data_IF_727963229522
#
_entry.id   IF_727963229522
#
_cell.length_a   1.000
_cell.length_b   1.000
_cell.length_c   1.000
_cell.angle_alpha   90.00
_cell.angle_beta   90.00
_cell.angle_gamma   90.00
#
_symmetry.space_group_name_H-M   'P 1'
#
loop_
_entity.id
_entity.type
_entity.pdbx_description
1 polymer ?
#
# COMPACT_ATOMS: atom_id res chain seq x y z
N UNK A 1 -2.24 -3.37 18.76
CA UNK A 1 -1.13 -3.40 17.58
C UNK A 1 -0.17 -3.52 18.81
N UNK A 2 0.94 -4.76 18.03
CA UNK A 2 2.19 -4.96 18.40
C UNK A 2 2.92 -4.05 19.18
N UNK A 3 3.88 -4.31 20.19
CA UNK A 3 4.93 -3.60 20.60
C UNK A 3 6.32 -3.06 19.30
N UNK A 4 6.50 -1.79 19.36
CA UNK A 4 7.26 -1.10 18.24
C UNK A 4 8.85 -1.42 18.23
N UNK A 5 8.99 -2.66 18.62
CA UNK A 5 10.72 -2.92 18.30
C UNK A 5 10.68 -4.84 17.82
N UNK A 6 11.78 -4.31 17.15
CA UNK A 6 12.40 -5.28 15.94
C UNK A 6 13.02 -6.46 16.87
N UNK A 7 13.11 -8.09 16.51
CA UNK A 7 13.41 -9.02 17.08
C UNK A 7 14.32 -9.22 17.99
N UNK A 8 15.92 -8.10 17.75
CA UNK A 8 16.69 -8.08 18.55
C UNK A 8 16.23 -8.08 19.75
N UNK A 9 15.33 -6.90 20.26
CA UNK A 9 14.21 -7.11 21.31
C UNK A 9 13.80 -7.65 22.27
N UNK A 10 13.76 -8.91 21.30
CA UNK A 10 12.81 -10.10 21.84
C UNK A 10 13.07 -11.39 21.76
N UNK A 11 13.19 -11.29 23.58
CA UNK A 11 13.72 -12.98 23.90
C UNK A 11 13.11 -13.72 24.71
N UNK A 12 13.44 -15.01 25.14
CA UNK A 12 12.46 -16.14 25.84
C UNK A 12 11.83 -15.52 26.96
N UNK A 13 12.63 -14.43 27.84
CA UNK A 13 12.05 -13.96 29.32
C UNK A 13 11.34 -12.85 28.91
N UNK A 14 11.04 -12.03 27.35
CA UNK A 14 10.08 -10.98 27.64
C UNK A 14 10.87 -9.95 26.53
N UNK A 15 10.48 -8.80 26.29
CA UNK A 15 10.26 -7.70 25.59
C UNK A 15 11.55 -7.14 26.25
N UNK A 16 12.71 -6.94 25.49
CA UNK A 16 13.95 -5.94 25.92
C UNK A 16 13.99 -4.77 26.09
N UNK A 17 14.20 -3.61 26.98
CA UNK A 17 14.19 -2.43 26.81
C UNK A 17 15.09 -1.89 25.83
N UNK A 18 13.76 -1.02 24.97
CA UNK A 18 14.76 -0.55 23.15
C UNK A 18 14.55 1.19 23.20
N UNK A 19 15.39 1.70 23.06
CA UNK A 19 16.15 2.92 22.94
C UNK A 19 14.94 3.83 21.60
N UNK A 20 13.86 4.61 22.27
CA UNK A 20 13.11 5.41 21.22
C UNK A 20 13.50 5.96 19.87
N UNK A 21 14.90 6.10 19.72
CA UNK A 21 15.32 6.24 18.40
C UNK A 21 15.14 4.67 17.70
N UNK A 22 15.28 3.89 18.05
CA UNK A 22 15.56 2.50 17.40
C UNK A 22 14.15 2.74 16.96
N UNK A 23 13.14 2.44 18.40
CA UNK A 23 11.95 1.71 18.05
C UNK A 23 10.92 2.44 17.15
N UNK A 24 11.36 3.97 17.10
CA UNK A 24 10.61 4.86 15.57
C UNK A 24 10.99 3.96 14.50
N UNK A 25 12.36 3.82 14.12
CA UNK A 25 13.11 3.27 13.01
C UNK A 25 12.52 1.53 12.96
N UNK A 26 11.80 0.84 13.85
CA UNK A 26 11.25 -0.36 14.35
C UNK A 26 10.74 -0.93 12.32
N UNK A 27 10.77 -1.87 11.88
CA UNK A 27 10.07 -2.39 10.95
C UNK A 27 8.45 -2.64 11.43
N UNK A 28 8.15 -2.75 13.08
CA UNK A 28 7.24 -3.16 13.57
C UNK A 28 6.43 -1.81 13.74
N UNK A 29 6.94 -0.87 14.30
CA UNK A 29 6.52 0.74 13.87
C UNK A 29 6.43 0.71 12.24
N UNK A 30 6.84 0.40 11.32
CA UNK A 30 6.42 0.60 9.95
C UNK A 30 4.93 -0.32 9.76
N UNK A 31 5.20 -1.56 10.37
CA UNK A 31 3.88 -2.43 10.21
C UNK A 31 2.50 -1.98 11.13
N UNK A 32 2.81 -1.26 12.40
CA UNK A 32 1.97 -0.37 13.30
C UNK A 32 1.54 0.55 12.49
N UNK A 33 1.90 1.57 11.57
CA UNK A 33 1.54 2.99 10.71
C UNK A 33 0.93 2.25 9.78
N UNK A 34 1.15 1.29 9.02
CA UNK A 34 0.70 0.55 7.71
C UNK A 34 -0.60 0.10 8.30
N UNK A 35 -1.08 -0.57 9.37
CA UNK A 35 -2.41 -1.29 10.09
C UNK A 35 -3.11 -0.18 10.21
N UNK A 36 -2.43 0.93 10.81
CA UNK A 36 -3.47 2.00 11.51
C UNK A 36 -3.81 3.01 10.09
N UNK A 37 -3.78 3.13 9.02
CA UNK A 37 -4.37 3.52 7.83
C UNK A 37 -5.17 2.73 7.30
N UNK A 38 -5.20 1.50 7.14
CA UNK A 38 -6.21 0.51 7.10
C UNK A 38 -7.34 0.87 8.06
N UNK A 39 -7.09 0.88 8.99
CA UNK A 39 -8.34 1.18 10.20
C UNK A 39 -8.53 2.73 10.35
N UNK A 40 -8.23 3.92 9.54
CA UNK A 40 -8.88 4.98 9.32
C UNK A 40 -9.53 4.73 7.75
N UNK A 41 -9.02 3.76 6.90
CA UNK A 41 -9.69 3.12 5.84
C UNK A 41 -10.90 2.92 6.12
N UNK A 42 -11.37 2.03 7.13
CA UNK A 42 -12.21 1.26 7.61
C UNK A 42 -13.19 1.91 8.13
N UNK A 43 -12.94 2.73 9.50
CA UNK A 43 -13.58 3.49 10.66
C UNK A 43 -13.49 5.09 10.53
N UNK A 44 -14.34 5.91 11.11
CA UNK A 44 -14.01 7.23 11.23
C UNK A 44 -13.23 7.40 12.41
N UNK A 45 -12.31 8.70 12.53
CA UNK A 45 -11.38 9.10 13.41
C UNK A 45 -12.38 9.28 14.59
N UNK A 46 -11.89 8.46 16.08
CA UNK A 46 -12.53 8.73 17.44
C UNK A 46 -13.58 7.22 17.51
N UNK A 47 -13.96 6.72 16.22
CA UNK A 47 -14.78 6.10 16.54
C UNK A 47 -14.12 4.59 17.55
N UNK A 48 -15.10 3.65 18.33
CA UNK A 48 -14.43 2.76 19.19
C UNK A 48 -14.48 1.67 18.38
N UNK A 49 -13.50 0.65 18.56
CA UNK A 49 -13.87 -0.81 18.10
C UNK A 49 -14.84 -1.51 18.44
N UNK A 50 -15.31 -1.09 19.50
CA UNK A 50 -16.49 -1.97 20.65
C UNK A 50 -17.54 -1.66 20.00
N UNK A 51 -17.62 -0.01 19.54
CA UNK A 51 -19.35 0.27 19.40
C UNK A 51 -19.84 0.28 18.22
N UNK A 52 -18.65 0.23 16.60
CA UNK A 52 -18.67 0.44 15.56
C UNK A 52 -18.41 -1.14 14.49
N UNK A 53 -19.61 -1.78 14.64
CA UNK A 53 -19.10 -3.07 13.35
C UNK A 53 -18.85 -2.04 12.14
N UNK A 54 -18.17 -3.35 11.51
CA UNK A 54 -17.99 -3.02 10.15
C UNK A 54 -19.80 -3.37 9.25
N UNK A 55 -20.46 -3.79 10.12
CA UNK A 55 -21.78 -4.09 9.23
C UNK A 55 -23.44 -3.60 9.69
N UNK A 56 -23.17 -2.71 10.46
CA UNK A 56 -24.68 -1.91 10.44
C UNK A 56 -24.82 -0.48 10.61
N UNK A 57 -25.26 0.11 9.73
CA UNK A 57 -26.52 1.30 10.29
C UNK A 57 -25.43 2.09 10.27
N UNK A 58 -25.64 2.99 9.13
CA UNK A 58 -26.17 4.19 8.84
C UNK A 58 -26.67 4.05 7.81
N UNK A 59 -28.21 3.63 8.13
CA UNK A 59 -28.81 3.90 6.90
C UNK A 59 -29.47 5.02 6.37
N UNK A 60 -29.01 6.27 6.66
CA UNK A 60 -29.16 7.73 6.32
C UNK A 60 -28.05 8.10 5.47
N UNK A 61 -27.93 7.98 4.31
CA UNK A 61 -26.79 8.05 2.93
C UNK A 61 -26.12 9.94 3.29
N UNK A 62 -26.86 10.84 3.89
CA UNK A 62 -26.49 11.39 4.42
C UNK A 62 -25.05 11.67 5.11
N UNK A 63 -25.61 10.83 6.09
CA UNK A 63 -24.26 10.54 7.05
C UNK A 63 -23.30 9.66 6.85
N UNK A 64 -23.92 8.63 6.08
CA UNK A 64 -22.97 7.74 5.29
C UNK A 64 -21.70 8.38 4.27
N UNK A 65 -22.56 9.57 3.82
CA UNK A 65 -21.37 10.52 3.00
C UNK A 65 -20.58 11.28 3.38
N UNK A 66 -20.98 11.93 4.29
CA UNK A 66 -20.27 12.94 5.74
C UNK A 66 -18.94 12.10 6.68
N UNK A 67 -19.37 10.59 6.69
CA UNK A 67 -18.54 9.82 7.39
C UNK A 67 -17.20 9.34 6.53
N UNK A 68 -17.94 9.20 5.32
CA UNK A 68 -16.79 9.02 3.75
C UNK A 68 -15.76 10.04 3.89
N UNK A 69 -16.25 11.11 3.42
CA UNK A 69 -15.79 12.77 3.41
C UNK A 69 -14.69 12.78 4.65
N UNK A 70 -15.14 12.86 5.57
CA UNK A 70 -14.24 12.56 6.89
C UNK A 70 -13.13 11.78 6.50
N UNK A 71 -13.64 10.30 6.42
CA UNK A 71 -12.31 9.25 6.18
C UNK A 71 -10.71 9.79 5.34
N UNK A 72 -11.71 10.08 4.50
CA UNK A 72 -10.74 10.88 3.22
C UNK A 72 -10.03 12.19 3.33
N UNK A 73 -10.29 12.79 4.28
CA UNK A 73 -9.79 13.78 4.68
C UNK A 73 -9.01 13.38 5.94
N UNK A 74 -9.27 12.80 6.94
CA UNK A 74 -8.30 12.05 8.57
C UNK A 74 -6.95 11.72 7.11
N UNK A 75 -7.24 10.36 6.14
CA UNK A 75 -6.13 10.05 5.42
C UNK A 75 -5.05 10.68 4.57
N UNK A 76 -5.71 12.03 4.33
CA UNK A 76 -4.93 12.73 3.44
C UNK A 76 -3.77 12.95 4.39
N UNK A 77 -3.97 13.90 5.40
CA UNK A 77 -3.40 14.29 6.50
C UNK A 77 -3.13 13.22 7.34
N UNK A 78 -2.85 11.82 7.30
CA UNK A 78 -2.32 10.79 8.10
C UNK A 78 -0.98 10.92 8.54
N UNK A 79 -0.70 11.22 7.06
CA UNK A 79 1.06 11.00 7.03
C UNK A 79 1.75 12.09 7.52
N UNK A 80 1.48 13.50 7.86
CA UNK A 80 1.82 14.51 8.36
C UNK A 80 2.15 14.60 9.89
N UNK A 81 1.58 13.56 10.40
CA UNK A 81 2.17 12.80 12.13
C UNK A 81 2.75 11.74 12.19
N UNK A 82 3.22 10.90 11.02
CA UNK A 82 4.16 9.43 11.35
C UNK A 82 5.58 10.03 11.92
N UNK A 83 6.30 8.97 11.82
CA UNK A 83 7.48 9.03 12.69
C UNK A 83 8.75 9.73 11.56
N UNK A 84 10.22 10.14 11.83
CA UNK A 84 10.51 10.63 10.49
C UNK A 84 10.96 9.53 9.41
N UNK A 85 11.23 8.15 10.11
CA UNK A 85 11.86 7.07 9.50
C UNK A 85 10.54 6.90 8.60
N UNK A 86 9.36 6.90 8.61
CA UNK A 86 8.52 6.83 7.47
C UNK A 86 7.86 7.86 6.65
N UNK A 87 7.79 9.25 7.00
CA UNK A 87 7.18 10.43 6.50
C UNK A 87 7.79 10.35 4.58
N UNK A 88 7.21 11.33 4.05
CA UNK A 88 7.13 11.33 2.84
C UNK A 88 9.02 11.95 2.54
N UNK A 89 9.99 11.58 1.23
CA UNK A 89 10.99 11.47 1.31
C UNK A 89 11.49 12.93 0.90
N UNK A 90 12.11 13.14 1.99
CA UNK A 90 12.87 14.45 1.80
C UNK A 90 14.46 14.14 1.58
N UNK A 91 15.26 14.34 -0.50
CA UNK A 91 16.54 14.00 -0.67
C UNK A 91 17.27 14.77 0.09
N UNK A 92 16.94 15.62 1.24
CA UNK A 92 18.24 16.31 1.85
C UNK A 92 18.93 15.77 3.23
N UNK A 93 18.64 14.39 3.89
CA UNK A 93 19.04 14.14 5.35
C UNK A 93 18.93 12.94 5.09
N UNK A 94 20.19 12.79 4.32
CA UNK A 94 20.95 11.38 4.43
C UNK A 94 22.48 11.61 3.93
N UNK A 95 22.81 12.56 4.10
CA UNK A 95 24.65 12.61 4.69
C UNK A 95 24.98 11.66 5.46
N UNK A 96 24.87 10.09 5.49
CA UNK A 96 25.50 8.98 6.52
C UNK A 96 26.49 9.12 6.40
N UNK A 97 26.39 9.16 7.94
CA UNK A 97 28.14 9.18 8.45
C UNK A 97 28.37 7.80 8.27
N UNK A 98 29.85 7.22 8.30
CA UNK A 98 30.39 6.18 7.47
C UNK A 98 30.29 5.32 9.22
N UNK A 99 28.90 4.20 9.15
CA UNK A 99 29.85 3.15 10.27
C UNK A 99 29.92 1.86 10.01
N UNK A 100 29.96 0.78 10.68
CA UNK A 100 31.26 -0.07 10.24
C UNK A 100 30.48 -1.48 10.25
N UNK A 101 29.26 -1.75 9.13
CA UNK A 101 28.89 -2.64 8.68
C UNK A 101 27.90 -2.53 7.77
N UNK A 102 29.02 -2.61 6.03
CA UNK A 102 27.81 -1.81 5.25
C UNK A 102 26.83 -2.69 4.60
N UNK A 103 27.22 -3.98 4.51
CA UNK A 103 25.68 -5.04 4.69
C UNK A 103 24.20 -4.85 5.25
N UNK A 104 24.58 -5.04 6.94
CA UNK A 104 23.66 -5.40 7.39
C UNK A 104 22.39 -4.08 7.63
N UNK A 105 23.20 -2.96 7.71
CA UNK A 105 22.18 -1.57 7.64
C UNK A 105 21.63 -1.42 6.59
N UNK A 106 22.26 -1.66 4.95
CA UNK A 106 22.17 -1.32 4.03
C UNK A 106 20.18 -2.67 3.74
N UNK A 107 20.44 -3.55 4.13
CA UNK A 107 19.46 -4.79 4.30
C UNK A 107 18.18 -3.82 4.96
N UNK A 108 18.80 -3.49 5.93
CA UNK A 108 17.44 -3.02 7.10
C UNK A 108 16.90 -1.80 6.62
N UNK A 109 17.78 -0.97 5.59
CA UNK A 109 17.16 -0.04 5.18
C UNK A 109 16.51 0.05 3.81
N UNK A 110 16.75 -0.78 3.12
CA UNK A 110 15.90 -1.53 1.99
C UNK A 110 14.56 -2.22 2.59
N UNK A 111 15.23 -2.71 3.29
CA UNK A 111 12.89 -3.35 3.92
C UNK A 111 12.90 -1.85 4.58
N UNK A 112 12.79 -0.99 5.20
CA UNK A 112 12.46 0.06 5.53
C UNK A 112 11.60 0.94 4.34
N UNK A 113 12.79 1.13 3.63
CA UNK A 113 12.31 1.87 2.64
C UNK A 113 11.07 0.83 1.52
N UNK A 114 10.49 -0.37 1.77
CA UNK A 114 9.45 -1.23 1.37
C UNK A 114 8.50 -1.17 1.88
N UNK A 115 8.54 -0.75 2.71
CA UNK A 115 7.79 -0.83 3.90
C UNK A 115 7.03 0.50 4.51
N UNK A 116 8.23 1.60 3.80
CA UNK A 116 7.88 3.37 3.43
C UNK A 116 7.23 2.93 2.12
N UNK A 117 7.19 2.27 0.92
CA UNK A 117 6.86 2.69 -0.37
C UNK A 117 5.40 1.88 -0.09
N UNK A 118 4.98 0.82 0.53
CA UNK A 118 3.77 0.04 1.10
C UNK A 118 2.96 1.31 1.94
N UNK A 119 3.33 2.13 3.01
CA UNK A 119 2.55 3.11 3.80
C UNK A 119 1.96 3.98 2.87
N UNK A 120 2.73 4.69 1.77
CA UNK A 120 2.66 6.09 1.14
C UNK A 120 1.83 5.53 -0.05
N UNK A 121 1.70 4.07 -1.07
CA UNK A 121 1.45 3.81 -1.70
C UNK A 121 -0.57 3.49 -1.56
N UNK A 122 0.00 2.96 0.22
CA UNK A 122 -1.58 2.30 0.56
C UNK A 122 -2.64 3.77 0.85
N UNK A 123 -1.97 4.46 1.53
CA UNK A 123 -2.69 5.53 1.62
C UNK A 123 -3.21 6.55 0.83
N UNK A 124 -2.32 6.22 -0.55
CA UNK A 124 -3.25 7.21 -1.80
C UNK A 124 -4.15 6.43 -2.41
N UNK A 125 -3.49 4.87 -2.32
CA UNK A 125 -4.86 3.80 -3.39
C UNK A 125 -6.18 4.04 -1.79
N UNK A 126 -6.52 4.07 -0.85
CA UNK A 126 -7.28 4.35 -0.05
C UNK A 126 -7.74 5.17 -0.36
N UNK A 127 -7.67 6.43 -0.61
CA UNK A 127 -7.99 7.60 -0.67
C UNK A 127 -9.04 7.52 -2.12
N UNK A 128 -8.18 6.73 -3.44
CA UNK A 128 -9.12 6.72 -3.99
C UNK A 128 -10.38 5.67 -4.25
N UNK A 129 -10.16 4.46 -3.57
CA UNK A 129 -11.23 3.61 -2.95
C UNK A 129 -12.23 4.23 -2.18
N UNK A 130 -12.16 5.42 -1.09
CA UNK A 130 -12.99 6.41 -0.81
C UNK A 130 -13.92 6.92 -1.52
N UNK A 131 -13.53 7.91 -2.31
CA UNK A 131 -14.01 8.17 -3.37
C UNK A 131 -14.72 7.23 -4.25
N UNK A 132 -14.18 6.55 -4.66
CA UNK A 132 -15.30 5.35 -5.33
C UNK A 132 -16.68 5.12 -4.53
N UNK A 133 -16.59 4.99 -2.82
CA UNK A 133 -17.41 4.78 -2.55
C UNK A 133 -18.86 5.84 -2.31
N UNK A 134 -18.05 7.08 -2.21
CA UNK A 134 -18.80 8.41 -2.77
C UNK A 134 -19.65 8.93 -3.93
N UNK A 135 -18.84 7.94 -4.55
CA UNK A 135 -19.89 8.42 -6.45
C UNK A 135 -20.89 7.44 -6.54
N UNK A 136 -20.28 6.03 -5.94
CA UNK A 136 -21.42 4.85 -6.11
C UNK A 136 -22.93 6.06 -5.05
N UNK A 137 -22.40 6.19 -3.36
CA UNK A 137 -23.92 6.40 -3.22
C UNK A 137 -24.25 8.30 -3.93
N UNK A 138 -23.34 8.96 -4.51
CA UNK A 138 -23.96 10.20 -5.08
C UNK A 138 -24.70 9.33 -6.57
N UNK A 139 -24.35 8.75 -7.21
CA UNK A 139 -24.87 8.15 -7.74
C UNK A 139 -26.51 7.62 -7.79
N UNK A 140 -26.74 6.97 -6.23
CA UNK A 140 -27.76 6.59 -6.17
C UNK A 140 -28.93 7.03 -5.59
N UNK A 141 -28.37 8.61 -5.35
CA UNK A 141 -29.16 9.55 -4.70
C UNK A 141 -30.01 10.36 -6.47
N UNK A 142 -29.55 10.24 -7.29
CA UNK A 142 -29.54 10.86 -8.73
C UNK A 142 -30.88 10.11 -9.18
N UNK A 143 -30.84 8.59 -9.20
CA UNK A 143 -31.62 7.85 -9.64
C UNK A 143 -33.42 8.03 -8.94
N UNK A 144 -33.59 8.89 -8.45
CA UNK A 144 -35.20 8.80 -8.22
C UNK A 144 -35.98 8.84 -9.56
N UNK A 145 -36.57 7.67 -9.10
CA UNK A 145 -38.02 7.04 -10.07
C UNK A 145 -38.54 7.73 -11.42
N UNK A 146 -37.19 7.39 -12.83
CA UNK A 146 -37.04 7.72 -13.71
C UNK A 146 -36.73 6.10 -14.44
N UNK A 147 -37.83 6.15 -15.25
CA UNK A 147 -37.84 4.67 -15.87
C UNK A 147 -36.40 4.51 -17.32
N UNK A 148 -36.01 2.70 -17.04
CA UNK A 148 -35.04 2.50 -18.05
C UNK A 148 -35.11 2.91 -19.05
N UNK A 149 -35.10 3.82 -19.70
CA UNK A 149 -35.01 4.27 -21.33
C UNK A 149 -33.57 5.25 -21.34
N UNK A 150 -33.12 4.54 -22.48
CA UNK A 150 -31.67 5.64 -22.75
C UNK A 150 -30.57 6.43 -22.24
N UNK A 151 -29.55 4.91 -21.76
CA UNK A 151 -28.37 5.65 -20.52
C UNK A 151 -27.60 6.24 -21.84
N UNK A 152 -28.21 7.71 -22.34
CA UNK A 152 -26.91 8.22 -23.19
C UNK A 152 -27.67 9.60 -23.17
N UNK A 153 -28.17 10.11 -21.85
CA UNK A 153 -28.04 11.69 -21.37
C UNK A 153 -26.19 11.63 -20.99
N UNK A 154 -26.50 12.99 -22.61
CA UNK A 154 -25.59 14.38 -22.89
C UNK A 154 -26.01 15.03 -21.50
N UNK A 155 -25.95 14.78 -20.22
CA UNK A 155 -26.19 16.14 -19.60
C UNK A 155 -24.33 16.09 -18.97
N UNK A 156 -24.70 17.69 -19.37
CA UNK A 156 -23.57 18.57 -19.25
C UNK A 156 -22.77 18.32 -17.61
N UNK A 157 -21.32 18.11 -17.20
CA UNK A 157 -21.10 17.35 -16.03
C UNK A 157 -21.23 18.46 -15.12
N UNK A 158 -21.51 17.82 -14.03
CA UNK A 158 -22.16 19.58 -13.03
C UNK A 158 -20.63 19.64 -12.64
N UNK A 159 -20.73 20.94 -11.74
CA UNK A 159 -18.88 21.28 -10.99
C UNK A 159 -19.03 20.33 -10.15
N UNK A 160 -19.93 19.64 -9.29
CA UNK A 160 -19.21 18.71 -8.37
C UNK A 160 -18.05 17.20 -8.94
N UNK A 161 -18.86 17.48 -10.32
CA UNK A 161 -18.14 16.23 -11.02
C UNK A 161 -16.83 16.95 -11.47
N UNK A 162 -16.49 17.94 -11.87
CA UNK A 162 -15.11 18.39 -12.01
C UNK A 162 -14.70 18.54 -10.14
N UNK A 163 -14.84 18.97 -9.63
CA UNK A 163 -14.01 19.46 -7.87
C UNK A 163 -13.69 17.38 -7.68
N UNK A 164 -14.64 16.55 -7.74
CA UNK A 164 -14.58 15.26 -7.84
C UNK A 164 -13.46 14.68 -8.77
N UNK A 165 -12.97 14.69 -9.81
CA UNK A 165 -12.05 14.67 -10.67
C UNK A 165 -10.96 15.42 -10.54
N UNK A 166 -11.10 16.59 -10.14
CA UNK A 166 -9.60 17.84 -9.63
C UNK A 166 -8.45 16.95 -8.69
N UNK A 167 -9.57 16.02 -7.59
CA UNK A 167 -8.63 15.41 -6.46
C UNK A 167 -8.60 14.01 -7.00
N UNK A 168 -8.80 13.40 -7.34
CA UNK A 168 -8.63 11.81 -8.43
C UNK A 168 -7.31 12.11 -9.08
N UNK A 169 -7.07 13.53 -10.05
CA UNK A 169 -6.00 14.24 -10.66
C UNK A 169 -4.73 14.25 -9.81
N UNK A 170 -4.82 15.39 -8.53
CA UNK A 170 -4.06 15.14 -7.45
C UNK A 170 -3.45 13.63 -7.02
N UNK A 171 -4.57 12.96 -6.34
CA UNK A 171 -3.87 11.35 -6.15
C UNK A 171 -3.19 10.65 -7.07
N UNK A 172 -3.92 10.70 -8.27
CA UNK A 172 -2.98 10.24 -9.65
C UNK A 172 -1.63 10.78 -9.96
N UNK A 173 -1.33 12.15 -9.74
CA UNK A 173 0.07 12.70 -10.02
C UNK A 173 1.09 12.67 -8.89
N UNK A 174 0.12 12.34 -7.42
CA UNK A 174 1.14 12.30 -5.94
C UNK A 174 2.00 10.72 -6.36
N UNK A 175 0.44 9.59 -6.63
CA UNK A 175 1.31 8.42 -6.83
C UNK A 175 2.19 8.20 -7.67
N UNK A 176 2.43 9.12 -9.38
CA UNK A 176 3.31 9.01 -9.76
C UNK A 176 4.85 9.26 -9.78
N UNK A 177 4.49 10.24 -8.52
CA UNK A 177 5.59 10.86 -8.14
C UNK A 177 6.03 10.05 -7.37
N UNK A 178 5.65 9.87 -6.19
CA UNK A 178 5.87 8.43 -5.36
C UNK A 178 6.28 7.19 -5.82
N UNK A 179 5.85 6.70 -7.21
CA UNK A 179 6.43 5.44 -7.40
C UNK A 179 8.23 5.81 -8.66
N UNK A 180 8.19 7.00 -9.19
CA UNK A 180 9.13 7.79 -9.80
C UNK A 180 10.06 7.93 -8.87
N UNK A 181 10.11 8.13 -7.66
CA UNK A 181 10.96 8.66 -6.75
C UNK A 181 11.29 7.39 -5.82
N UNK A 182 11.30 6.11 -6.43
CA UNK A 182 11.34 4.92 -5.08
C UNK A 182 12.25 3.96 -6.51
N UNK A 183 13.15 3.31 -5.39
CA UNK A 183 14.39 2.45 -5.96
C UNK A 183 13.35 1.26 -6.25
N UNK A 184 13.73 0.50 -7.03
CA UNK A 184 13.09 -1.07 -7.55
C UNK A 184 13.58 -2.02 -6.54
N UNK A 185 14.36 -2.19 -5.85
CA UNK A 185 15.12 -2.74 -4.62
C UNK A 185 13.99 -2.52 -3.24
N UNK A 186 13.19 -0.97 -3.29
CA UNK A 186 12.04 -1.26 -2.53
C UNK A 186 10.58 -1.40 -2.85
N UNK A 187 10.62 -1.18 -4.74
CA UNK A 187 9.12 -1.59 -4.92
C UNK A 187 9.11 -3.21 -4.93
N UNK A 188 10.20 -3.94 -5.03
CA UNK A 188 10.24 -5.55 -5.31
C UNK A 188 9.48 -6.52 -4.40
N UNK A 189 9.86 -5.91 -2.66
CA UNK A 189 8.75 -7.01 -1.92
C UNK A 189 7.38 -6.21 -1.96
N UNK A 190 7.04 -5.33 -2.74
CA UNK A 190 5.24 -5.36 -2.69
C UNK A 190 5.10 -5.87 -3.55
N UNK A 191 5.84 -6.58 -4.50
CA UNK A 191 5.22 -7.64 -5.87
C UNK A 191 3.73 -7.09 -6.15
N UNK A 192 3.35 -8.31 -6.61
CA UNK A 192 1.63 -8.21 -6.92
C UNK A 192 0.61 -7.14 -6.43
N UNK A 193 0.70 -7.35 -4.96
CA UNK A 193 -0.01 -6.14 -4.15
C UNK A 193 0.31 -4.57 -4.70
N UNK A 194 1.29 -4.10 -5.12
CA UNK A 194 1.90 -2.75 -5.26
C UNK A 194 0.83 -2.73 -6.95
N UNK A 195 0.88 -3.54 -7.64
CA UNK A 195 0.23 -3.68 -9.29
C UNK A 195 -1.30 -3.47 -9.51
N UNK A 196 -1.74 -3.96 -8.68
CA UNK A 196 -3.19 -4.26 -8.08
C UNK A 196 -4.07 -2.80 -7.78
N UNK A 197 -3.05 -2.24 -6.87
CA UNK A 197 -3.16 -0.84 -6.36
C UNK A 197 -3.11 0.74 -7.44
N UNK A 198 -1.81 0.30 -8.30
CA UNK A 198 -1.65 0.97 -9.33
C UNK A 198 -2.67 0.99 -10.05
N UNK A 199 -2.92 -0.49 -10.72
CA UNK A 199 -4.06 -0.34 -11.69
C UNK A 199 -5.63 0.25 -11.29
N UNK A 200 -5.64 -0.15 -9.57
CA UNK A 200 -7.06 0.98 -9.07
C UNK A 200 -6.91 2.24 -9.37
N UNK A 201 -5.79 2.71 -9.11
CA UNK A 201 -5.43 4.40 -9.08
C UNK A 201 -5.72 4.58 -10.66
N UNK A 202 -4.83 4.04 -11.04
CA UNK A 202 -5.00 4.76 -12.89
C UNK A 202 -6.28 4.43 -13.73
N UNK A 203 -7.27 3.01 -13.09
CA UNK A 203 -8.76 3.50 -13.47
C UNK A 203 -9.40 4.63 -13.14
N UNK A 204 -9.37 5.34 -11.81
CA UNK A 204 -10.18 6.41 -11.35
C UNK A 204 -10.19 7.39 -12.16
N UNK A 205 -9.12 7.46 -13.01
CA UNK A 205 -9.00 8.20 -14.26
C UNK A 205 -9.62 8.55 -15.50
N UNK A 206 -9.91 7.12 -15.68
CA UNK A 206 -10.86 6.59 -16.69
C UNK A 206 -12.28 7.44 -16.58
N UNK A 207 -13.14 7.76 -15.52
CA UNK A 207 -14.13 8.40 -14.87
C UNK A 207 -13.65 10.63 -15.75
N UNK A 208 -12.84 10.61 -15.83
CA UNK A 208 -12.56 11.94 -16.85
C UNK A 208 -13.99 12.11 -17.74
N UNK A 209 -14.55 13.16 -18.21
CA UNK A 209 -15.26 13.38 -19.16
C UNK A 209 -14.32 13.76 -20.33
N UNK A 210 -14.84 12.78 -21.43
CA UNK A 210 -13.67 12.83 -22.61
C UNK A 210 -13.90 14.32 -23.19
N UNK A 211 -13.49 15.56 -23.44
CA UNK A 211 -13.42 16.21 -24.63
C UNK A 211 -12.04 16.48 -25.02
N UNK A 212 -12.23 15.85 -26.52
CA UNK A 212 -10.31 15.55 -26.72
C UNK A 212 -9.89 17.63 -26.94
N UNK A 213 -10.50 18.71 -26.68
CA UNK A 213 -10.29 20.15 -27.02
C UNK A 213 -9.85 20.55 -25.58
N UNK A 214 -10.09 19.68 -24.37
CA UNK A 214 -9.83 20.38 -23.07
C UNK A 214 -8.30 19.64 -22.45
N UNK A 215 -7.98 20.74 -21.84
CA UNK A 215 -6.32 19.82 -21.61
C UNK A 215 -6.17 19.40 -20.03
N UNK A 216 -7.31 18.62 -19.66
CA UNK A 216 -7.70 17.73 -18.79
C UNK A 216 -7.36 16.39 -19.67
N UNK A 217 -8.41 15.94 -20.46
CA UNK A 217 -7.75 15.29 -21.33
C UNK A 217 -6.57 14.75 -21.61
N UNK A 218 -5.94 15.38 -22.28
CA UNK A 218 -4.41 15.59 -22.45
C UNK A 218 -3.74 15.32 -21.38
N UNK A 219 -3.63 15.72 -19.88
CA UNK A 219 -3.12 15.43 -18.81
C UNK A 219 -3.45 13.78 -18.78
N UNK A 220 -5.09 13.07 -18.28
CA UNK A 220 -5.53 11.88 -18.27
C UNK A 220 -5.15 11.30 -18.64
N UNK A 221 -4.72 11.65 -20.44
CA UNK A 221 -4.14 10.29 -21.06
C UNK A 221 -2.36 10.02 -21.08
N UNK A 222 -1.95 11.63 -20.67
CA UNK A 222 -0.47 11.22 -20.24
C UNK A 222 -0.21 10.61 -18.87
N UNK A 223 -1.20 10.90 -18.06
CA UNK A 223 -0.81 10.01 -16.68
C UNK A 223 -0.99 8.59 -16.97
N UNK A 224 -2.42 8.19 -17.67
CA UNK A 224 -2.39 6.47 -18.07
C UNK A 224 -1.36 5.82 -18.89
N UNK A 225 -0.98 6.50 -19.73
CA UNK A 225 0.42 6.04 -20.58
C UNK A 225 1.56 5.68 -18.98
N UNK A 226 1.92 6.46 -18.91
CA UNK A 226 2.88 6.52 -17.58
C UNK A 226 2.32 5.42 -16.25
N UNK A 227 1.20 5.32 -16.03
CA UNK A 227 0.71 4.14 -15.24
C UNK A 227 0.98 3.27 -16.31
N UNK A 228 0.65 2.65 -17.81
CA UNK A 228 0.90 1.43 -18.42
C UNK A 228 2.36 1.63 -18.62
N UNK A 229 3.21 2.19 -18.63
CA UNK A 229 4.81 1.97 -18.45
C UNK A 229 4.84 1.68 -17.03
N UNK A 230 4.57 1.88 -16.02
CA UNK A 230 5.38 1.31 -14.95
C UNK A 230 4.77 0.17 -14.71
N UNK A 231 3.36 0.03 -15.19
CA UNK A 231 2.90 -1.53 -14.88
C UNK A 231 3.76 -2.79 -15.78
N UNK A 232 3.54 -2.05 -16.72
CA UNK A 232 4.54 -3.10 -17.68
C UNK A 232 6.30 -3.39 -16.92
N UNK A 233 6.95 -2.60 -16.32
CA UNK A 233 8.03 -2.80 -15.89
C UNK A 233 7.79 -3.91 -14.48
N UNK A 234 6.62 -3.70 -13.72
CA UNK A 234 6.10 -4.52 -12.72
C UNK A 234 6.08 -5.96 -13.30
N UNK A 235 5.06 -6.16 -14.64
CA UNK A 235 4.80 -7.08 -14.94
C UNK A 235 6.29 -8.30 -15.68
N UNK A 236 7.25 -7.29 -15.63
CA UNK A 236 8.67 -7.58 -16.38
C UNK A 236 9.45 -8.26 -15.14
N UNK A 237 9.15 -7.33 -14.11
CA UNK A 237 9.69 -7.83 -12.89
C UNK A 237 9.31 -9.36 -11.73
N UNK A 238 7.42 -9.20 -12.48
CA UNK A 238 7.01 -10.57 -11.94
C UNK A 238 7.77 -11.78 -12.78
N UNK A 239 8.59 -11.45 -13.68
CA UNK A 239 9.73 -12.88 -14.03
C UNK A 239 10.29 -13.44 -13.08
N UNK A 240 9.98 -13.59 -11.66
CA UNK A 240 10.55 -14.30 -10.32
C UNK A 240 12.00 -14.28 -10.61
N UNK A 241 12.96 -13.80 -10.01
CA UNK A 241 14.60 -14.38 -10.09
C UNK A 241 14.37 -15.61 -8.95
N UNK A 242 14.25 -16.38 -9.52
CA UNK A 242 14.14 -17.78 -8.78
C UNK A 242 15.01 -18.07 -7.90
N UNK A 243 16.44 -17.69 -7.87
CA UNK A 243 17.40 -17.82 -7.06
C UNK A 243 17.02 -17.24 -5.58
N UNK A 244 16.29 -16.22 -5.46
CA UNK A 244 16.28 -15.63 -4.43
C UNK A 244 14.97 -17.08 -3.37
N UNK A 245 14.10 -17.44 -3.96
CA UNK A 245 13.06 -18.60 -3.13
C UNK A 245 14.16 -19.94 -3.28
N UNK A 246 15.19 -19.72 -3.77
CA UNK A 246 15.98 -21.10 -3.62
C UNK A 246 17.01 -20.95 -2.44
N UNK A 247 17.02 -19.89 -1.89
CA UNK A 247 17.38 -19.54 -0.43
C UNK A 247 16.82 -19.93 0.44
N UNK A 248 15.65 -19.81 0.33
CA UNK A 248 14.36 -19.99 1.44
C UNK A 248 14.35 -21.35 1.58
N UNK A 249 14.53 -22.26 0.66
CA UNK A 249 13.97 -23.59 0.36
C UNK A 249 15.69 -24.08 1.64
N UNK A 250 15.34 -24.31 2.97
CA UNK A 250 16.39 -25.11 3.56
C UNK A 250 16.76 -26.67 3.59
N UNK A 251 17.29 -26.52 1.99
CA UNK A 251 17.62 -27.87 1.61
C UNK A 251 19.37 -28.36 2.70
N UNK A 252 19.72 -28.15 3.54
CA UNK A 252 19.82 -29.03 4.75
C UNK A 252 19.28 -29.58 5.52
N UNK A 253 18.57 -30.09 5.40
CA UNK A 253 17.14 -30.96 5.49
C UNK A 253 18.26 -32.50 4.77
N UNK A 254 18.40 -32.22 3.80
CA UNK A 254 18.77 -33.58 2.42
C UNK A 254 19.77 -34.08 2.86
N UNK A 255 20.90 -33.25 3.70
CA UNK A 255 22.31 -33.96 3.85
C UNK A 255 22.58 -35.36 5.50
N UNK A 256 21.35 -34.99 6.09
CA UNK A 256 21.33 -36.03 6.91
C UNK A 256 20.84 -37.82 6.94
N UNK A 257 20.39 -37.86 5.44
CA UNK A 257 19.95 -39.12 5.51
C UNK A 257 21.10 -40.01 4.42
N UNK A 258 22.25 -39.52 4.20
CA UNK A 258 23.48 -40.26 3.26
C UNK A 258 24.27 -40.73 4.51
N UNK A 259 24.58 -40.61 5.59
CA UNK A 259 25.54 -41.21 6.39
C UNK A 259 25.43 -41.92 7.69
N UNK A 260 24.20 -42.97 7.67
CA UNK A 260 24.09 -44.48 8.32
C UNK A 260 23.73 -45.37 7.00
N UNK A 261 24.91 -45.96 6.55
CA UNK A 261 24.58 -47.11 6.19
C UNK A 261 26.64 -47.88 6.99
N UNK A 262 25.62 -48.17 8.10
CA UNK A 262 26.46 -48.76 9.01
C UNK A 262 27.20 -50.07 8.25
N UNK A 263 27.98 -51.04 8.10
CA UNK A 263 28.47 -52.54 7.47
C UNK A 263 27.47 -53.73 8.20
N UNK A 264 26.52 -53.96 8.03
CA UNK A 264 26.45 -55.63 8.34
C UNK A 264 27.41 -56.52 8.15
N UNK A 265 28.39 -57.02 8.67
CA UNK A 265 28.74 -58.01 8.59
C UNK A 265 28.27 -59.45 9.16
N UNK A 266 28.12 -60.70 8.46
CA UNK A 266 28.92 -61.68 8.77
C UNK A 266 27.73 -62.68 9.77
N UNK A 267 27.51 -63.81 9.60
CA UNK A 267 27.44 -64.97 9.54
C UNK A 267 26.03 -65.95 9.75
N UNK A 268 26.27 -66.61 8.44
CA UNK A 268 25.31 -68.19 9.00
C UNK A 268 25.53 -69.20 7.81
N UNK A 269 25.96 -70.75 8.53
CA UNK A 269 26.87 -71.28 7.55
C UNK A 269 25.85 -72.49 6.89
N UNK A 270 26.06 -72.96 6.24
CA UNK A 270 25.91 -74.06 5.15
C UNK A 270 26.60 -74.21 4.48
#
# INVERSE_FOLDING_TARGET
MPVPVDDEYISSSGILPCPETEASQSLTSGFNIHSRIFSAALRPPGSDAKRHCICSHVQDPAVRLASLQDRVHHLKFMLDTVLPAYRSWNKSTTAAAPTTSPGRDNVANIQREAIRANIHVTQLWLQIMLLDQIDTLGGQRGKGFTSPSMAYSTSSPRPQDFASWDEREDICRQFLHLLNSLSQPSLEPNGLSLVYKVRDVAVSLLSCPYDPSEERTRRATEYLREFARLLSIFDASEQVNLLSLQSWIDTSRDKHTIELQIPFNLMESG
#
